data_IF_993352168567
#
_entry.id   IF_993352168567
#
_cell.length_a   1.000
_cell.length_b   1.000
_cell.length_c   1.000
_cell.angle_alpha   90.00
_cell.angle_beta   90.00
_cell.angle_gamma   90.00
#
_symmetry.space_group_name_H-M   'P 1'
#
loop_
_entity.id
_entity.type
_entity.pdbx_description
1 polymer ?
#
# COMPACT_ATOMS: atom_id res chain seq x y z
N UNK A 1 30.77 -11.01 -8.26
CA UNK A 1 29.15 -10.41 -8.69
C UNK A 1 28.51 -10.37 -7.12
N UNK A 2 27.86 -9.24 -6.62
CA UNK A 2 26.81 -9.68 -5.14
C UNK A 2 25.55 -9.71 -5.47
N UNK A 3 25.05 -11.13 -5.18
CA UNK A 3 23.29 -11.58 -5.76
C UNK A 3 22.65 -10.87 -4.73
N UNK A 4 21.90 -9.90 -5.68
CA UNK A 4 20.59 -9.37 -4.58
C UNK A 4 19.73 -10.21 -4.36
N UNK A 5 18.77 -10.52 -3.24
CA UNK A 5 17.16 -10.90 -3.42
C UNK A 5 16.54 -9.65 -3.81
N UNK A 6 15.35 -9.79 -4.94
CA UNK A 6 14.06 -8.58 -3.97
C UNK A 6 13.15 -9.01 -3.67
N UNK A 7 12.63 -9.22 -2.72
CA UNK A 7 11.48 -9.61 -2.17
C UNK A 7 10.58 -8.21 -2.22
N UNK A 8 9.25 -8.72 -2.51
CA UNK A 8 8.04 -7.96 -3.10
C UNK A 8 7.35 -7.98 -1.44
N UNK A 9 7.29 -6.97 -0.84
CA UNK A 9 5.98 -7.32 0.34
C UNK A 9 4.67 -6.23 0.01
N UNK A 10 3.75 -6.87 -0.14
CA UNK A 10 2.85 -6.57 -0.39
C UNK A 10 1.51 -6.50 -0.09
N UNK A 11 0.43 -5.74 0.25
CA UNK A 11 -0.83 -6.12 0.57
C UNK A 11 -1.93 -5.18 -0.23
N UNK A 12 -3.13 -5.64 -0.03
CA UNK A 12 -4.81 -5.41 -1.11
C UNK A 12 -5.25 -4.52 0.06
N UNK A 13 -5.55 -3.68 -0.54
CA UNK A 13 -7.25 -2.71 0.11
C UNK A 13 -8.85 -2.57 -1.11
N UNK A 14 -9.25 -3.00 -0.61
CA UNK A 14 -10.81 -2.76 -1.28
C UNK A 14 -12.05 -1.87 -1.02
N UNK A 15 -11.95 -0.42 -1.67
CA UNK A 15 -12.84 0.60 -0.85
C UNK A 15 -14.15 -0.25 -2.12
N UNK A 16 -15.05 0.07 -1.11
CA UNK A 16 -16.52 -0.65 -1.71
C UNK A 16 -17.83 1.22 -1.33
N UNK A 17 -18.26 0.80 -2.66
CA UNK A 17 -19.27 2.66 -2.22
C UNK A 17 -20.65 2.44 -3.34
N UNK A 18 -21.58 2.91 -2.71
CA UNK A 18 -22.43 3.33 -3.33
C UNK A 18 -23.09 4.02 -4.00
N UNK A 19 -22.71 4.17 -6.02
CA UNK A 19 -22.53 4.88 -6.37
C UNK A 19 -24.27 5.83 -6.82
N UNK A 20 -24.07 7.33 -6.11
CA UNK A 20 -24.96 7.96 -5.84
C UNK A 20 -25.92 8.54 -7.03
N UNK A 21 -25.58 8.35 -8.05
CA UNK A 21 -26.05 8.91 -9.28
C UNK A 21 -26.79 7.52 -10.45
N UNK A 22 -26.07 6.03 -10.18
CA UNK A 22 -26.54 4.88 -10.77
C UNK A 22 -27.20 4.25 -9.74
N UNK A 23 -27.30 4.47 -8.12
CA UNK A 23 -27.55 3.46 -7.38
C UNK A 23 -26.45 1.92 -6.78
N UNK A 24 -25.67 1.44 -8.08
CA UNK A 24 -25.17 0.55 -7.80
C UNK A 24 -23.90 0.61 -7.27
N UNK A 25 -23.72 -0.86 -6.91
CA UNK A 25 -21.96 -0.69 -6.02
C UNK A 25 -21.27 -0.59 -6.81
N UNK A 26 -20.44 -0.23 -6.43
CA UNK A 26 -18.88 -0.05 -6.75
C UNK A 26 -17.89 -0.61 -6.07
N UNK A 27 -17.08 -0.81 -6.71
CA UNK A 27 -15.86 -1.33 -5.39
C UNK A 27 -14.36 -1.07 -6.27
N UNK A 28 -13.22 -0.58 -5.35
CA UNK A 28 -12.00 -0.03 -6.51
C UNK A 28 -11.53 -1.44 -5.46
N UNK A 29 -10.48 -1.73 -5.89
CA UNK A 29 -8.87 -2.40 -5.21
C UNK A 29 -7.87 -1.88 -5.94
N UNK A 30 -6.69 -1.92 -4.48
CA UNK A 30 -5.38 -0.98 -4.92
C UNK A 30 -4.74 -2.03 -4.36
N UNK A 31 -3.26 -2.58 -4.84
CA UNK A 31 -2.37 -3.26 -4.21
C UNK A 31 -1.42 -1.99 -3.97
N UNK A 32 -0.73 -2.35 -3.03
CA UNK A 32 0.14 -1.46 -2.07
C UNK A 32 1.72 -2.59 -1.74
N UNK A 33 2.59 -1.83 -2.56
CA UNK A 33 3.99 -2.97 -2.33
C UNK A 33 5.31 -2.07 -2.01
N UNK A 34 6.28 -2.89 -1.13
CA UNK A 34 7.59 -1.99 -1.46
C UNK A 34 8.73 -3.30 -1.73
N UNK A 35 9.51 -3.36 -2.04
CA UNK A 35 10.67 -4.34 -2.58
C UNK A 35 11.72 -4.16 -1.50
N UNK A 36 12.38 -5.45 -0.59
CA UNK A 36 13.44 -5.34 0.17
C UNK A 36 14.49 -5.43 -1.00
N UNK A 37 15.44 -4.50 -0.96
CA UNK A 37 16.42 -4.32 -1.58
C UNK A 37 17.28 -3.47 -1.36
N UNK A 38 18.74 -3.37 -1.49
CA UNK A 38 20.00 -2.68 -0.92
C UNK A 38 19.52 -0.96 -0.84
N UNK A 39 18.94 -0.32 -1.45
CA UNK A 39 18.71 0.67 -2.09
C UNK A 39 17.29 0.94 -0.89
N UNK A 40 16.26 0.65 -0.74
CA UNK A 40 15.17 0.69 -0.12
C UNK A 40 16.17 0.72 1.60
N UNK A 41 16.47 1.74 2.11
CA UNK A 41 16.93 1.90 3.20
C UNK A 41 16.39 2.55 4.33
N UNK A 42 15.92 2.61 5.79
CA UNK A 42 15.65 3.22 6.75
C UNK A 42 16.63 4.34 6.82
N UNK A 43 16.17 5.65 8.06
CA UNK A 43 16.83 6.61 8.02
C UNK A 43 18.00 6.59 9.34
N UNK A 44 18.52 5.68 9.61
CA UNK A 44 19.61 4.72 9.83
C UNK A 44 20.66 4.19 8.60
N UNK A 45 19.96 4.39 7.62
CA UNK A 45 21.21 3.66 6.09
C UNK A 45 20.90 2.05 6.07
N UNK A 46 20.29 1.87 6.52
CA UNK A 46 19.83 0.17 6.89
C UNK A 46 18.81 -0.69 5.74
N UNK A 47 19.13 -1.24 5.51
CA UNK A 47 17.85 -2.14 4.69
C UNK A 47 16.64 -2.58 5.12
N UNK A 48 15.30 -1.75 4.69
CA UNK A 48 14.16 -1.89 5.36
C UNK A 48 14.08 -3.41 5.31
N UNK A 49 13.76 -3.73 6.72
CA UNK A 49 13.00 -5.11 7.12
C UNK A 49 11.46 -5.21 6.03
N UNK A 50 11.49 -6.54 6.42
CA UNK A 50 9.60 -5.96 6.02
C UNK A 50 8.69 -6.09 7.16
N UNK A 51 8.90 -5.88 8.28
CA UNK A 51 8.33 -5.08 9.09
C UNK A 51 8.16 -3.97 9.03
N UNK A 52 9.32 -3.22 9.20
CA UNK A 52 9.35 -1.51 8.37
C UNK A 52 8.59 -1.46 7.31
N UNK A 53 8.44 -2.01 6.05
CA UNK A 53 7.83 -2.16 4.89
C UNK A 53 6.49 -2.39 5.20
N UNK A 54 6.19 -3.19 5.88
CA UNK A 54 4.53 -3.43 6.70
C UNK A 54 4.22 -2.34 7.12
N UNK A 55 4.59 -1.77 8.21
CA UNK A 55 3.95 -0.48 8.66
C UNK A 55 4.30 1.14 7.60
N UNK A 56 4.55 0.91 6.31
CA UNK A 56 4.54 1.98 6.12
C UNK A 56 3.29 1.41 4.65
N UNK A 57 3.33 0.50 3.83
CA UNK A 57 2.34 -0.30 2.91
C UNK A 57 0.79 -0.03 3.66
N UNK A 58 1.32 -0.38 4.79
CA UNK A 58 -0.21 -0.61 5.92
C UNK A 58 -0.61 1.23 5.93
N UNK A 59 0.39 2.15 6.47
CA UNK A 59 0.30 3.36 6.56
C UNK A 59 -0.38 3.80 5.45
N UNK A 60 0.11 3.75 3.78
CA UNK A 60 -0.63 3.93 2.54
C UNK A 60 -1.62 3.77 2.51
N UNK A 61 -1.78 1.97 2.42
CA UNK A 61 -3.30 1.47 2.32
C UNK A 61 -4.28 2.57 3.60
N UNK A 62 -3.98 3.03 4.47
CA UNK A 62 -4.83 3.64 5.49
C UNK A 62 -5.20 4.79 4.91
N UNK A 63 -4.12 5.59 4.68
CA UNK A 63 -4.30 6.91 4.54
C UNK A 63 -5.61 6.93 2.83
N UNK A 64 -5.40 6.24 1.74
CA UNK A 64 -6.05 5.59 0.47
C UNK A 64 -7.73 5.57 1.23
N UNK A 65 -7.85 4.61 2.33
CA UNK A 65 -8.75 4.45 2.70
C UNK A 65 -9.75 5.38 3.15
N UNK A 66 -8.69 6.51 3.74
CA UNK A 66 -9.19 7.52 4.82
C UNK A 66 -9.97 8.26 3.27
N UNK A 67 -8.73 8.73 2.90
CA UNK A 67 -9.10 9.24 1.16
C UNK A 67 -10.76 9.61 0.55
N UNK A 68 -10.29 8.27 0.27
CA UNK A 68 -11.88 7.55 -0.32
C UNK A 68 -13.49 7.63 0.74
N UNK A 69 -13.01 7.82 1.91
CA UNK A 69 -14.24 7.72 3.07
C UNK A 69 -14.43 9.23 2.92
N UNK A 70 -13.75 10.78 2.73
CA UNK A 70 -13.84 11.67 2.49
C UNK A 70 -14.61 12.23 1.37
N UNK A 71 -14.40 11.61 0.54
CA UNK A 71 -14.73 11.44 -1.12
C UNK A 71 -15.82 10.66 -1.18
N UNK A 72 -17.01 11.77 -0.25
CA UNK A 72 -18.38 11.54 0.18
C UNK A 72 -18.90 11.54 -1.53
N UNK A 73 -19.50 10.46 -2.16
CA UNK A 73 -20.38 10.83 -3.16
C UNK A 73 -21.87 11.58 -3.31
#
# INVERSE_FOLDING_TARGET
>A
MRRYVFNEVAIKATHRWKDSESGKNRQETRKFFQTINPFNKNAAGEIKSCDEIMVEIRAERDAWLAAQREVKP
#
